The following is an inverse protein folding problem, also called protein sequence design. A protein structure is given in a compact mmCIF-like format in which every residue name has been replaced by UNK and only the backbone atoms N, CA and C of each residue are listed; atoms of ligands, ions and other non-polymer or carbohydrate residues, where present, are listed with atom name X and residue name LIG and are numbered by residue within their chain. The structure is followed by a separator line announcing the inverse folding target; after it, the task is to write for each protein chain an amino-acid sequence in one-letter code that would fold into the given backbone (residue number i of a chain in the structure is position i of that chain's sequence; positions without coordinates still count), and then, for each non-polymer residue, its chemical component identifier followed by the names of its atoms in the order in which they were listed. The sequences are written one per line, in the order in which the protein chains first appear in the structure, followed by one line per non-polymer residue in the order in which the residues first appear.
data_IF_783291449953
#
_entry.id   IF_783291449953
#
_cell.length_a   1.000
_cell.length_b   1.000
_cell.length_c   1.000
_cell.angle_alpha   90.00
_cell.angle_beta   90.00
_cell.angle_gamma   90.00
#
_symmetry.space_group_name_H-M   'P 1'
#
loop_
_entity.id
_entity.type
_entity.pdbx_description
1 polymer ?
#
# COMPACT_ATOMS: atom_id res chain seq x y z
N UNK A 1 -23.22 -11.89 -2.56
CA UNK A 1 -22.63 -11.73 -2.76
C UNK A 1 -22.24 -11.09 -2.62
N UNK A 2 -21.88 -11.74 -2.95
CA UNK A 2 -21.33 -10.66 -2.34
C UNK A 2 -19.79 -10.77 -3.03
N UNK A 3 -19.37 -9.32 -2.99
CA UNK A 3 -17.80 -9.22 -3.46
C UNK A 3 -17.03 -9.67 -2.34
N UNK A 4 -17.14 -9.49 -0.88
CA UNK A 4 -16.18 -9.76 -0.12
C UNK A 4 -15.71 -11.18 -0.11
N UNK A 5 -16.69 -11.95 -0.79
CA UNK A 5 -16.54 -13.29 -0.80
C UNK A 5 -15.47 -14.43 -1.52
N UNK A 6 -15.28 -13.33 -2.77
CA UNK A 6 -13.94 -13.25 -4.01
C UNK A 6 -12.85 -13.29 -3.11
N UNK A 7 -12.01 -12.62 -1.45
CA UNK A 7 -11.35 -12.40 -1.07
C UNK A 7 -11.05 -13.70 -0.01
N UNK A 8 -10.31 -14.58 -0.64
CA UNK A 8 -9.82 -15.33 0.47
C UNK A 8 -8.63 -15.44 0.92
N UNK A 9 -8.82 -15.65 2.53
CA UNK A 9 -7.47 -15.41 3.03
C UNK A 9 -6.61 -16.43 3.50
N UNK A 10 -5.46 -16.84 3.86
CA UNK A 10 -4.43 -15.68 3.22
C UNK A 10 -4.74 -15.32 1.99
N UNK A 11 -4.14 -14.16 1.29
CA UNK A 11 -3.90 -13.83 -0.23
C UNK A 11 -3.14 -12.64 -0.29
N UNK A 12 -2.59 -12.63 -1.72
CA UNK A 12 -2.11 -12.01 -2.25
C UNK A 12 -2.74 -10.82 -2.65
N UNK A 13 -2.71 -9.30 -2.25
CA UNK A 13 -3.18 -8.25 -2.32
C UNK A 13 -2.63 -7.18 -2.74
N UNK A 14 -2.83 -6.94 -4.35
CA UNK A 14 -1.87 -5.56 -4.89
C UNK A 14 -2.64 -4.03 -4.45
N UNK A 15 -1.43 -3.26 -4.15
CA UNK A 15 -1.96 -1.73 -3.61
C UNK A 15 -1.29 -0.91 -4.71
N UNK A 16 -2.08 -0.01 -4.95
CA UNK A 16 -1.27 1.07 -5.71
C UNK A 16 -1.61 2.59 -4.51
N UNK A 17 -0.38 3.26 -4.29
CA UNK A 17 -0.45 4.29 -3.24
C UNK A 17 0.51 5.36 -3.67
N UNK A 18 -0.15 6.73 -3.80
CA UNK A 18 -0.08 7.83 -4.98
C UNK A 18 0.19 9.08 -3.65
N UNK A 19 0.96 10.17 -4.07
CA UNK A 19 1.38 11.15 -2.92
C UNK A 19 2.41 12.09 -4.16
N UNK A 20 2.86 13.09 -3.40
CA UNK A 20 3.49 14.00 -3.88
C UNK A 20 4.77 13.32 -3.68
N UNK A 21 5.90 13.53 -4.63
CA UNK A 21 6.92 12.95 -4.77
C UNK A 21 7.92 13.66 -4.07
N UNK A 22 8.36 12.89 -2.89
CA UNK A 22 8.95 13.28 -1.92
C UNK A 22 10.33 11.55 -1.58
N UNK A 23 11.47 11.96 -1.12
CA UNK A 23 12.55 10.92 -1.52
C UNK A 23 12.42 10.21 -0.77
N UNK A 24 11.98 10.21 0.61
CA UNK A 24 11.43 9.37 1.78
C UNK A 24 9.86 8.67 1.69
N UNK A 25 9.48 9.04 0.60
CA UNK A 25 7.87 8.13 0.72
C UNK A 25 8.02 6.82 0.23
N UNK A 26 8.84 6.28 -0.56
CA UNK A 26 9.19 4.83 -0.50
C UNK A 26 9.30 4.12 0.93
N UNK A 27 10.31 5.07 1.44
CA UNK A 27 10.92 4.50 2.64
C UNK A 27 9.48 4.23 4.05
N UNK A 28 8.63 5.77 3.41
CA UNK A 28 7.93 5.86 4.84
C UNK A 28 6.82 4.68 4.56
N UNK A 29 6.18 4.85 3.81
CA UNK A 29 4.91 3.77 3.11
C UNK A 29 5.79 2.17 3.28
N UNK A 30 6.62 2.42 3.19
CA UNK A 30 7.45 0.26 3.22
C UNK A 30 7.12 0.53 4.80
N UNK A 31 7.69 1.40 5.37
CA UNK A 31 7.59 1.34 7.31
C UNK A 31 6.01 0.99 7.29
N UNK A 32 5.07 2.04 6.73
CA UNK A 32 3.91 1.58 7.21
C UNK A 32 3.06 0.18 6.71
N UNK A 33 3.62 -0.19 5.96
CA UNK A 33 3.19 -1.03 5.56
C UNK A 33 3.54 -2.40 6.03
N UNK A 34 4.69 -2.67 6.74
CA UNK A 34 5.61 -3.40 7.49
C UNK A 34 5.09 -3.55 8.95
N UNK A 35 4.04 -2.75 9.22
CA UNK A 35 3.91 -2.36 10.72
C UNK A 35 2.55 -3.39 10.58
N UNK A 36 1.74 -3.69 9.48
CA UNK A 36 0.60 -4.09 9.47
C UNK A 36 0.95 -5.35 8.66
N UNK A 37 2.02 -5.96 8.58
CA UNK A 37 2.16 -6.83 7.58
C UNK A 37 3.74 -7.47 7.79
N UNK A 38 3.95 -8.05 8.70
CA UNK A 38 5.25 -7.99 9.35
C UNK A 38 6.30 -8.93 8.40
N UNK A 39 5.83 -9.81 7.51
CA UNK A 39 6.70 -10.01 6.30
C UNK A 39 6.69 -9.99 5.22
N UNK A 40 6.30 -8.69 5.22
CA UNK A 40 6.70 -7.74 3.91
C UNK A 40 8.10 -7.28 3.64
N UNK A 41 8.40 -7.75 2.56
CA UNK A 41 9.93 -6.86 1.68
C UNK A 41 9.54 -5.74 1.17
N UNK A 42 9.86 -4.46 1.64
CA UNK A 42 9.72 -3.17 1.34
C UNK A 42 10.95 -2.99 0.19
N UNK A 43 11.75 -3.59 -0.03
CA UNK A 43 12.53 -4.11 -1.36
C UNK A 43 11.64 -4.36 -2.56
N UNK A 44 10.49 -4.92 -2.61
CA UNK A 44 9.54 -5.27 -3.70
C UNK A 44 8.82 -4.14 -3.95
N UNK A 45 8.64 -3.03 -3.40
CA UNK A 45 8.01 -1.80 -3.64
C UNK A 45 8.79 -0.90 -4.93
N UNK A 46 7.61 -0.96 -6.04
CA UNK A 46 7.85 -0.51 -7.29
C UNK A 46 7.42 1.09 -7.14
N UNK A 47 8.08 2.06 -7.90
CA UNK A 47 7.23 2.80 -8.17
C UNK A 47 7.49 3.68 -9.28
N UNK A 48 6.72 4.45 -9.39
CA UNK A 48 6.37 5.25 -10.74
C UNK A 48 6.08 6.25 -10.56
N UNK A 49 6.59 7.50 -11.42
CA UNK A 49 6.50 8.84 -11.18
C UNK A 49 4.99 9.23 -12.05
N UNK A 50 4.75 9.77 -12.06
CA UNK A 50 3.62 10.67 -12.93
C UNK A 50 4.26 11.63 -14.29
N UNK A 51 3.31 11.88 -14.90
CA UNK A 51 3.56 12.70 -16.56
C UNK A 51 4.24 14.05 -15.60
N UNK A 52 4.03 14.90 -14.73
CA UNK A 52 4.51 15.79 -14.25
C UNK A 52 5.69 15.20 -13.56
N UNK A 53 6.17 14.59 -12.98
CA UNK A 53 6.78 14.46 -11.92
C UNK A 53 6.44 15.12 -10.82
N UNK A 54 5.80 15.11 -10.23
CA UNK A 54 5.21 16.14 -9.09
C UNK A 54 4.45 14.87 -8.23
N UNK A 55 4.26 13.41 -8.70
CA UNK A 55 3.26 12.77 -7.99
C UNK A 55 4.07 11.31 -8.15
N UNK A 56 3.95 10.45 -7.34
CA UNK A 56 5.07 9.40 -7.52
C UNK A 56 3.43 8.05 -6.84
N UNK A 57 3.77 7.07 -7.56
CA UNK A 57 2.79 5.90 -7.36
C UNK A 57 4.00 4.45 -7.20
N UNK A 58 3.20 4.17 -6.01
CA UNK A 58 3.91 2.73 -5.28
C UNK A 58 3.17 2.03 -5.01
N UNK A 59 3.79 0.70 -6.11
CA UNK A 59 2.97 -0.70 -6.23
C UNK A 59 3.24 -1.35 -5.13
N UNK A 60 2.46 -1.88 -4.24
CA UNK A 60 2.92 -2.43 -2.96
C UNK A 60 2.09 -4.13 -2.85
N UNK A 61 2.66 -5.44 -3.18
CA UNK A 61 2.03 -6.14 -3.09
C UNK A 61 2.10 -7.09 -1.31
N UNK A 62 1.15 -7.83 -0.73
CA UNK A 62 1.17 -7.79 0.71
C UNK A 62 0.24 -8.74 0.72
N UNK A 63 0.94 -10.09 1.27
CA UNK A 63 0.33 -11.12 2.34
C UNK A 63 -0.83 -11.01 3.63
N UNK A 64 -2.10 -10.27 2.60
CA UNK A 64 -3.05 -10.43 3.78
C UNK A 64 -3.93 -11.68 4.42
N UNK A 65 -3.34 -11.68 5.76
CA UNK A 65 -3.89 -12.48 6.58
C UNK A 65 -5.72 -12.91 6.95
N UNK A 66 -6.10 -11.99 6.68
CA UNK A 66 -7.25 -10.95 7.22
C UNK A 66 -7.84 -9.96 6.57
N UNK A 67 -9.47 -9.95 6.85
CA UNK A 67 -9.95 -8.73 6.46
C UNK A 67 -9.13 -7.52 7.21
N UNK A 68 -9.39 -7.73 8.34
CA UNK A 68 -9.03 -6.60 9.61
C UNK A 68 -7.64 -6.41 9.24
N UNK A 69 -6.73 -6.81 8.96
CA UNK A 69 -5.24 -6.56 8.46
C UNK A 69 -5.05 -5.85 7.64
N UNK A 70 -6.01 -5.77 6.36
CA UNK A 70 -6.55 -5.00 5.10
C UNK A 70 -6.71 -4.21 5.34
N UNK A 71 -7.54 -4.04 6.44
CA UNK A 71 -8.38 -2.60 6.09
C UNK A 71 -7.38 -1.61 7.07
N UNK A 72 -7.17 -2.36 8.47
CA UNK A 72 -6.68 -1.60 9.02
C UNK A 72 -5.03 -0.87 8.35
N UNK A 73 -4.37 -1.43 7.38
CA UNK A 73 -3.23 -1.22 6.81
C UNK A 73 -4.29 -0.07 5.62
N UNK A 74 -4.99 -0.20 5.30
CA UNK A 74 -5.82 0.76 4.50
C UNK A 74 -6.04 1.91 4.87
N UNK A 75 -6.78 1.82 6.20
CA UNK A 75 -7.09 2.90 7.00
C UNK A 75 -5.60 4.12 7.11
N UNK A 76 -4.50 2.82 7.98
CA UNK A 76 -3.13 4.02 7.89
C UNK A 76 -2.64 4.52 7.10
N UNK A 77 -2.60 3.76 5.62
CA UNK A 77 -1.83 4.73 4.29
C UNK A 77 -2.83 5.72 3.67
N UNK A 78 -4.55 5.64 4.07
CA UNK A 78 -5.31 6.45 3.45
C UNK A 78 -5.48 8.23 4.36
N UNK A 79 -4.80 7.70 5.98
CA UNK A 79 -4.69 8.91 6.66
C UNK A 79 -3.26 9.31 7.09
N UNK A 80 -2.38 8.65 6.49
CA UNK A 80 -1.13 9.33 6.07
C UNK A 80 -0.42 10.40 5.46
N UNK A 81 -0.53 11.32 6.44
CA UNK A 81 0.18 12.67 5.65
C UNK A 81 0.67 13.24 4.01
N UNK A 82 1.30 12.22 3.74
CA UNK A 82 2.11 11.88 2.24
C UNK A 82 1.53 10.92 1.44
N UNK A 83 0.20 10.24 1.92
CA UNK A 83 -0.48 9.98 0.76
C UNK A 83 -2.12 10.65 0.41
N UNK A 84 -1.57 10.56 -0.59
CA UNK A 84 -3.06 11.42 -1.61
C UNK A 84 -3.98 10.38 -1.94
N UNK A 85 -3.66 9.39 -2.18
CA UNK A 85 -5.01 8.21 -2.63
C UNK A 85 -4.23 7.12 -2.44
N UNK A 86 -5.01 6.22 -2.38
CA UNK A 86 -5.07 4.60 -2.24
C UNK A 86 -5.86 3.49 -2.99
N UNK A 87 -5.13 2.83 -3.77
CA UNK A 87 -6.40 2.09 -5.07
C UNK A 87 -6.26 0.75 -5.16
#
# INVERSE_FOLDING_TARGET
MDKKELLEFPCVFPLKVMGLKHAEFKSTIGDVVKQHAADFDPSTITTRDSAGGKYEALAVTINTQSREQLDGLYMALTKHPMVKVVL
#
